data_IF_718307010613
#
_entry.id   IF_718307010613
#
_cell.length_a   1.000
_cell.length_b   1.000
_cell.length_c   1.000
_cell.angle_alpha   90.00
_cell.angle_beta   90.00
_cell.angle_gamma   90.00
#
_symmetry.space_group_name_H-M   'P 1'
#
loop_
_entity.id
_entity.type
_entity.pdbx_description
1 polymer ?
#
# COMPACT_ATOMS: atom_id res chain seq x y z
N UNK A 1 23.86 7.26 -8.21
CA UNK A 1 22.72 6.62 -7.49
C UNK A 1 21.77 6.88 -7.41
N UNK A 2 20.68 6.58 -7.92
CA UNK A 2 19.34 7.66 -8.27
C UNK A 2 18.44 7.21 -6.87
N UNK A 3 18.16 8.00 -5.85
CA UNK A 3 17.53 7.55 -5.24
C UNK A 3 16.48 8.00 -5.34
N UNK A 4 15.47 6.89 -5.81
CA UNK A 4 14.04 7.35 -6.37
C UNK A 4 13.15 7.36 -5.30
N UNK A 5 13.15 8.44 -4.41
CA UNK A 5 11.52 8.82 -3.47
C UNK A 5 10.46 8.89 -4.65
N UNK A 6 9.67 7.70 -4.19
CA UNK A 6 8.34 7.07 -5.31
C UNK A 6 7.00 8.11 -4.80
N UNK A 7 6.52 9.15 -5.05
CA UNK A 7 5.03 9.46 -4.87
C UNK A 7 3.92 8.59 -5.99
N UNK A 8 3.61 7.77 -5.16
CA UNK A 8 2.02 6.90 -5.60
C UNK A 8 0.85 8.17 -5.70
N UNK A 9 0.21 7.82 -6.54
CA UNK A 9 -0.97 8.34 -6.26
C UNK A 9 -1.98 6.77 -6.25
N UNK A 10 -2.81 7.02 -5.02
CA UNK A 10 -3.79 5.72 -4.45
C UNK A 10 -4.84 6.64 -4.30
N UNK A 11 -6.43 6.00 -4.91
CA UNK A 11 -7.58 5.77 -4.74
C UNK A 11 -8.10 4.78 -3.87
N UNK A 12 -9.19 5.29 -2.70
CA UNK A 12 -9.60 3.98 -1.91
C UNK A 12 -10.93 4.78 -1.58
N UNK A 13 -11.30 3.84 -2.01
CA UNK A 13 -13.27 3.10 -1.51
C UNK A 13 -12.99 2.34 -0.31
N UNK A 14 -13.94 3.16 0.79
CA UNK A 14 -14.36 3.19 2.01
C UNK A 14 -15.80 2.93 2.72
N UNK A 15 -16.41 1.63 2.92
CA UNK A 15 -17.54 1.26 3.43
C UNK A 15 -18.03 1.88 4.27
N UNK A 16 -18.95 2.02 4.20
CA UNK A 16 -20.29 2.97 5.42
C UNK A 16 -19.26 2.86 7.27
N UNK A 17 -19.35 1.05 7.04
CA UNK A 17 -18.69 1.05 8.35
C UNK A 17 -16.80 1.33 8.73
N UNK A 18 -16.09 1.96 7.80
CA UNK A 18 -15.12 2.79 7.85
C UNK A 18 -13.86 1.55 7.22
N UNK A 19 -14.41 -0.01 7.19
CA UNK A 19 -13.82 -0.34 6.60
C UNK A 19 -13.39 -0.22 4.48
N UNK A 20 -12.36 -0.54 4.31
CA UNK A 20 -11.58 -0.28 3.04
C UNK A 20 -12.38 -1.38 2.16
N UNK A 21 -12.87 -1.12 1.10
CA UNK A 21 -13.25 -1.90 0.14
C UNK A 21 -12.73 -1.96 -0.67
N UNK A 22 -11.58 -1.20 -1.25
CA UNK A 22 -11.46 -1.14 -2.77
C UNK A 22 -10.22 -0.46 -2.49
N UNK A 23 -8.98 -0.66 -3.18
CA UNK A 23 -7.84 0.35 -3.33
C UNK A 23 -7.45 0.87 -5.06
N UNK A 24 -7.02 1.81 -5.69
CA UNK A 24 -6.54 1.67 -6.86
C UNK A 24 -5.04 2.61 -6.56
N UNK A 25 -3.95 2.12 -6.96
CA UNK A 25 -2.58 2.91 -7.54
C UNK A 25 -2.71 2.91 -8.91
N UNK A 26 -1.11 3.32 -8.63
CA UNK A 26 -0.10 3.46 -10.46
C UNK A 26 0.81 2.47 -9.50
N UNK A 27 0.96 1.60 -10.82
CA UNK A 27 1.64 0.28 -10.45
C UNK A 27 3.59 0.85 -10.20
N UNK A 28 3.96 -0.49 -9.37
CA UNK A 28 5.09 0.50 -8.58
C UNK A 28 6.20 -0.48 -9.42
N UNK A 29 5.76 -1.25 -11.23
CA UNK A 29 6.56 -2.14 -11.95
C UNK A 29 6.86 -3.00 -11.63
N UNK A 30 6.32 -4.04 -10.30
CA UNK A 30 6.64 -4.86 -10.10
C UNK A 30 5.30 -5.57 -9.44
N UNK A 31 4.38 -6.52 -10.32
CA UNK A 31 3.25 -7.39 -9.71
C UNK A 31 3.35 -7.90 -8.69
N UNK A 32 4.27 -8.66 -7.60
CA UNK A 32 4.53 -8.89 -6.94
C UNK A 32 4.46 -7.80 -5.26
N UNK A 33 5.15 -6.79 -5.81
CA UNK A 33 5.18 -5.70 -5.11
C UNK A 33 3.87 -4.45 -5.08
N UNK A 34 3.09 -4.86 -6.22
CA UNK A 34 1.65 -4.30 -5.65
C UNK A 34 0.55 -5.41 -5.45
N UNK A 35 1.03 -6.27 -5.87
CA UNK A 35 0.05 -7.36 -5.21
C UNK A 35 0.01 -7.28 -2.93
N UNK A 36 1.11 -7.12 -3.00
CA UNK A 36 1.66 -6.73 -1.46
C UNK A 36 0.92 -5.55 -1.30
N UNK A 37 1.22 -4.15 -1.72
CA UNK A 37 0.49 -3.01 -1.14
C UNK A 37 -0.75 -3.06 -1.09
N UNK A 38 -1.28 -3.94 -2.14
CA UNK A 38 -2.79 -3.77 -2.02
C UNK A 38 -3.39 -4.79 -1.16
N UNK A 39 -2.23 -5.77 -0.78
CA UNK A 39 -2.95 -6.38 0.81
C UNK A 39 -2.91 -5.72 1.79
N UNK A 40 -1.55 -4.57 1.99
CA UNK A 40 -0.90 -3.96 2.96
C UNK A 40 -2.42 -3.10 3.14
N UNK A 41 -2.86 -2.06 2.22
CA UNK A 41 -3.64 -1.02 2.36
C UNK A 41 -5.01 -1.52 2.37
N UNK A 42 -5.25 -3.04 1.98
CA UNK A 42 -6.82 -3.16 2.60
C UNK A 42 -6.89 -3.41 3.67
N UNK A 43 -5.58 -4.26 4.26
CA UNK A 43 -5.49 -4.99 5.70
C UNK A 43 -5.23 -3.72 6.79
N UNK A 44 -4.23 -2.59 6.41
CA UNK A 44 -4.39 -1.53 7.00
C UNK A 44 -5.44 -0.77 7.99
N UNK A 45 -6.69 -1.03 8.26
CA UNK A 45 -7.65 -1.00 9.02
C UNK A 45 -8.81 -0.19 8.67
N UNK A 46 -9.77 -0.33 9.78
CA UNK A 46 -11.06 0.55 9.98
C UNK A 46 -10.40 2.06 10.18
N UNK A 47 -11.08 3.05 9.40
CA UNK A 47 -10.63 4.32 10.40
C UNK A 47 -11.49 4.47 12.01
N UNK A 48 -10.32 4.96 12.32
CA UNK A 48 -11.21 5.12 14.27
C UNK A 48 -12.19 5.59 13.82
N UNK A 49 -12.57 6.22 13.18
CA UNK A 49 -14.28 7.26 13.15
C UNK A 49 -14.87 6.86 11.97
N UNK A 50 -16.08 6.47 12.03
CA UNK A 50 -17.01 5.82 11.13
C UNK A 50 -16.80 6.92 10.07
N UNK A 51 -16.64 6.84 8.34
CA UNK A 51 -16.62 7.95 7.64
C UNK A 51 -17.90 8.43 7.65
N UNK A 52 -17.83 9.57 7.30
CA UNK A 52 -19.07 10.43 6.87
C UNK A 52 -20.07 10.17 5.99
N UNK A 53 -22.01 10.39 6.14
CA UNK A 53 -22.89 9.36 5.35
C UNK A 53 -22.33 10.18 3.50
N UNK A 54 -22.38 11.42 3.96
CA UNK A 54 -21.74 12.21 1.97
C UNK A 54 -20.42 12.16 1.80
N UNK A 55 -19.17 11.31 2.55
CA UNK A 55 -18.23 11.07 2.04
C UNK A 55 -17.85 10.96 0.42
N UNK A 56 -17.26 11.77 -0.20
CA UNK A 56 -16.79 11.91 -1.62
C UNK A 56 -16.20 10.57 -1.67
N UNK A 57 -16.14 9.60 -2.63
CA UNK A 57 -15.49 8.54 -3.36
C UNK A 57 -14.76 8.65 -4.47
N UNK A 58 -13.72 7.86 -4.80
CA UNK A 58 -13.05 7.55 -4.48
C UNK A 58 -12.38 8.49 -3.40
N UNK A 59 -11.76 8.27 -2.25
CA UNK A 59 -10.94 8.80 -1.60
C UNK A 59 -9.44 8.86 -2.44
N UNK A 60 -8.77 10.03 -2.90
CA UNK A 60 -7.42 10.03 -3.36
C UNK A 60 -6.58 10.52 -2.36
N UNK A 61 -5.55 9.79 -2.35
CA UNK A 61 -4.31 9.91 -0.87
C UNK A 61 -3.11 9.97 -1.81
N UNK A 62 -2.37 10.34 -1.34
CA UNK A 62 -0.58 10.25 -1.63
C UNK A 62 0.23 9.54 -0.54
N UNK A 63 0.84 8.81 -1.29
CA UNK A 63 1.62 7.34 -0.74
C UNK A 63 3.00 7.91 -0.87
N UNK A 64 3.75 8.10 0.23
CA UNK A 64 4.94 8.07 0.04
C UNK A 64 5.65 6.84 -0.10
N UNK A 65 6.67 6.42 -1.09
CA UNK A 65 7.62 4.86 -0.42
C UNK A 65 8.60 6.31 0.04
N UNK A 66 9.09 5.28 1.02
CA UNK A 66 10.56 5.35 1.72
C UNK A 66 11.48 3.88 1.26
N UNK A 67 12.86 3.89 1.05
CA UNK A 67 13.22 2.88 0.26
C UNK A 67 13.35 2.07 2.47
N UNK A 68 13.24 0.99 2.66
CA UNK A 68 13.56 -0.05 3.86
C UNK A 68 14.88 0.14 3.94
N UNK A 69 16.08 0.79 4.35
CA UNK A 69 17.50 0.29 4.47
C UNK A 69 17.50 -1.07 5.17
N UNK A 70 16.85 -1.79 5.72
CA UNK A 70 16.63 -3.09 6.52
C UNK A 70 16.65 -4.24 5.05
N UNK A 71 15.90 -4.01 3.72
CA UNK A 71 15.70 -4.89 3.38
C UNK A 71 16.95 -5.13 2.52
N UNK A 72 17.75 -4.20 1.87
CA UNK A 72 19.21 -4.50 1.57
C UNK A 72 20.05 -5.38 2.18
N UNK A 73 19.90 -5.88 3.49
CA UNK A 73 20.91 -6.43 4.49
C UNK A 73 20.00 -8.11 4.44
N UNK A 74 18.73 -8.04 4.03
CA UNK A 74 18.34 -9.24 4.05
C UNK A 74 18.27 -10.35 2.72
N UNK A 75 18.65 -9.82 1.75
CA UNK A 75 19.19 -10.45 0.76
C UNK A 75 20.50 -11.47 0.90
N UNK A 76 20.93 -12.21 1.66
CA UNK A 76 20.44 -13.75 0.80
C UNK A 76 19.37 -14.38 2.15
N UNK A 77 18.72 -14.12 2.54
CA UNK A 77 18.39 -15.28 3.47
C UNK A 77 17.30 -16.09 2.99
N UNK A 78 16.18 -15.59 2.02
CA UNK A 78 15.31 -16.47 0.93
C UNK A 78 15.48 -17.64 0.02
N UNK A 79 16.98 -17.42 -0.57
CA UNK A 79 17.23 -18.27 -1.19
C UNK A 79 17.91 -19.50 -0.46
N UNK A 80 18.39 -19.19 0.89
CA UNK A 80 19.03 -20.66 1.56
C UNK A 80 17.97 -21.61 2.77
N UNK A 81 16.28 -21.26 2.03
CA UNK A 81 15.41 -22.49 2.40
C UNK A 81 14.97 -23.26 1.45
N UNK A 82 15.51 -23.96 1.34
CA UNK A 82 15.42 -25.47 0.88
C UNK A 82 16.14 -26.87 1.56
N UNK A 83 15.38 -27.49 2.15
CA UNK A 83 15.68 -29.07 2.07
C UNK A 83 14.29 -29.36 1.57
#
# INVERSE_FOLDING_TARGET
MRTSRGTARECRWIGANGVVTRVEFASLGDPDADATLRQLLTAGGLLAKPPPPDMLQPLRVRLRLAPNPDAAAAAPASAARAP
#
